data_IF_951889128793
#
_entry.id   IF_951889128793
#
_cell.length_a   1.000
_cell.length_b   1.000
_cell.length_c   1.000
_cell.angle_alpha   90.00
_cell.angle_beta   90.00
_cell.angle_gamma   90.00
#
_symmetry.space_group_name_H-M   'P 1'
#
loop_
_entity.id
_entity.type
_entity.pdbx_description
1 polymer ?
#
# COMPACT_ATOMS: atom_id res chain seq x y z
N UNK A 1 13.32 -5.52 -8.51
CA UNK A 1 13.24 -4.65 -7.95
C UNK A 1 12.78 -3.59 -8.56
N UNK A 2 11.92 -2.79 -7.74
CA UNK A 2 10.81 -1.86 -8.42
C UNK A 2 11.33 -0.62 -8.34
N UNK A 3 10.75 0.31 -9.12
CA UNK A 3 11.20 1.82 -8.82
C UNK A 3 10.87 2.55 -7.69
N UNK A 4 10.17 2.22 -7.49
CA UNK A 4 8.98 2.56 -5.75
C UNK A 4 9.82 2.29 -4.71
N UNK A 5 10.24 0.72 -4.74
CA UNK A 5 11.50 0.39 -3.93
C UNK A 5 12.79 1.61 -3.87
N UNK A 6 13.24 1.95 -5.01
CA UNK A 6 14.57 3.01 -4.65
C UNK A 6 14.13 3.83 -4.02
N UNK A 7 12.76 4.53 -4.77
CA UNK A 7 12.21 5.77 -4.04
C UNK A 7 12.03 5.81 -2.42
N UNK A 8 11.57 4.29 -2.31
CA UNK A 8 11.38 4.45 -0.67
C UNK A 8 12.80 4.26 0.33
N UNK A 9 13.91 3.72 -0.85
CA UNK A 9 15.34 3.54 0.39
C UNK A 9 16.28 4.80 -0.27
N UNK A 10 15.50 6.12 -0.87
CA UNK A 10 16.38 6.90 -0.89
C UNK A 10 15.81 8.18 -0.17
N UNK A 11 16.86 8.52 0.76
CA UNK A 11 16.91 9.74 1.72
C UNK A 11 16.81 10.87 0.92
N UNK A 12 17.14 11.60 -0.20
CA UNK A 12 16.51 12.62 -0.61
C UNK A 12 15.15 12.67 -1.16
N UNK A 13 14.48 11.71 -1.31
CA UNK A 13 12.82 12.14 -0.94
C UNK A 13 12.22 12.38 0.04
N UNK A 14 11.76 13.35 0.39
CA UNK A 14 10.74 13.04 1.67
C UNK A 14 9.19 12.82 1.68
N UNK A 15 8.83 11.93 2.19
CA UNK A 15 7.94 11.24 2.17
C UNK A 15 6.99 11.51 3.36
N UNK A 16 5.49 12.26 3.59
CA UNK A 16 4.65 12.39 4.81
C UNK A 16 5.18 10.98 5.88
N UNK A 17 4.69 9.80 5.50
CA UNK A 17 5.06 9.00 6.07
C UNK A 17 5.77 8.00 5.48
N UNK A 18 6.85 7.58 5.98
CA UNK A 18 8.14 5.87 4.68
C UNK A 18 7.69 5.30 4.92
N UNK A 19 6.99 5.04 6.37
CA UNK A 19 7.10 3.44 6.85
C UNK A 19 5.68 2.56 6.21
N UNK A 20 4.63 3.70 6.16
CA UNK A 20 3.61 3.35 5.06
C UNK A 20 3.70 3.53 3.54
N UNK A 21 4.70 4.33 3.06
CA UNK A 21 4.71 4.50 1.80
C UNK A 21 5.98 2.82 1.49
N UNK A 22 6.95 2.48 2.87
CA UNK A 22 7.37 0.89 2.51
C UNK A 22 5.97 -0.14 2.47
N UNK A 23 5.36 -0.01 3.66
CA UNK A 23 4.39 -0.98 3.84
C UNK A 23 3.22 -1.40 2.38
N UNK A 24 3.05 -0.19 2.12
CA UNK A 24 2.13 -0.06 0.79
C UNK A 24 3.02 -1.03 -0.17
N UNK A 25 4.19 -0.38 -0.48
CA UNK A 25 5.08 -1.30 -2.01
C UNK A 25 5.31 -3.09 -1.40
N UNK A 26 5.23 -3.23 -0.18
CA UNK A 26 5.08 -4.76 0.28
C UNK A 26 3.61 -5.38 -0.43
N UNK A 27 2.70 -4.66 -0.11
CA UNK A 27 1.51 -5.15 -0.89
C UNK A 27 1.56 -5.16 -2.32
N UNK A 28 1.69 -4.23 -2.74
CA UNK A 28 1.79 -3.89 -4.69
C UNK A 28 2.72 -5.24 -5.16
N UNK A 29 3.65 -5.41 -4.10
CA UNK A 29 4.14 -7.00 -4.81
C UNK A 29 3.87 -8.22 -4.79
N UNK A 30 2.98 -8.75 -3.69
CA UNK A 30 2.36 -9.26 -3.33
C UNK A 30 1.15 -9.41 -4.00
N UNK A 31 0.72 -8.61 -5.02
CA UNK A 31 -0.48 -8.69 -5.60
C UNK A 31 -0.84 -7.95 -7.01
N UNK A 32 -1.83 -8.14 -8.03
CA UNK A 32 -2.12 -7.64 -9.19
C UNK A 32 -2.60 -6.34 -9.05
N UNK A 33 -2.92 -5.64 -8.03
CA UNK A 33 -3.36 -4.14 -7.55
C UNK A 33 -2.89 -2.98 -7.95
N UNK A 34 -3.35 -2.06 -8.50
CA UNK A 34 -2.17 -0.84 -8.44
C UNK A 34 -1.83 0.06 -7.56
N UNK A 35 -0.60 0.58 -7.18
CA UNK A 35 0.09 0.80 -5.63
C UNK A 35 -0.65 1.52 -5.31
N UNK A 36 -1.32 2.36 -6.24
CA UNK A 36 -2.15 3.81 -5.15
C UNK A 36 -3.13 3.10 -4.49
N UNK A 37 -4.23 1.67 -4.99
CA UNK A 37 -4.75 1.12 -3.64
C UNK A 37 -4.24 0.46 -2.49
N UNK A 38 -2.96 0.37 -2.94
CA UNK A 38 -2.12 -0.04 -2.13
C UNK A 38 -1.46 0.99 -0.79
N UNK A 39 -1.38 2.05 -1.23
CA UNK A 39 -1.39 3.29 -0.16
C UNK A 39 -2.10 3.55 0.63
N UNK A 40 -3.57 3.73 -0.31
CA UNK A 40 -4.56 3.99 0.75
C UNK A 40 -5.26 3.05 1.57
N UNK A 41 -4.91 1.78 1.48
CA UNK A 41 -5.09 0.45 2.58
C UNK A 41 -3.58 0.70 3.76
N UNK A 42 -2.61 0.81 3.05
CA UNK A 42 -1.57 1.22 4.22
C UNK A 42 -1.86 2.04 5.11
N UNK A 43 -2.30 3.44 4.24
CA UNK A 43 -3.07 4.84 5.53
C UNK A 43 -4.01 4.06 6.35
N UNK A 44 -4.94 3.68 5.50
CA UNK A 44 -5.85 3.28 6.28
C UNK A 44 -5.90 2.41 7.57
N UNK A 45 -5.03 1.76 7.52
CA UNK A 45 -4.53 0.77 8.49
C UNK A 45 -3.27 1.62 9.49
N UNK A 46 -2.53 1.85 9.19
CA UNK A 46 -1.68 3.31 9.90
C UNK A 46 -2.37 4.64 10.85
N UNK A 47 -3.93 4.26 10.21
CA UNK A 47 -5.23 5.21 10.88
C UNK A 47 -5.74 4.29 12.36
N UNK A 48 -5.47 3.15 12.03
CA UNK A 48 -6.44 2.47 13.21
C UNK A 48 -7.72 1.80 12.44
N UNK A 49 -7.62 1.48 10.99
CA UNK A 49 -9.17 1.36 10.56
C UNK A 49 -9.11 -0.40 10.44
N UNK A 50 -10.64 -0.59 10.64
CA UNK A 50 -10.56 -2.43 10.47
C UNK A 50 -10.07 -2.60 9.13
N UNK A 51 -10.13 -2.21 8.52
CA UNK A 51 -10.52 -2.63 6.95
C UNK A 51 -10.61 -1.78 6.02
N UNK A 52 -10.21 -1.74 4.60
CA UNK A 52 -10.82 -0.87 3.61
C UNK A 52 -11.37 -1.72 2.88
N UNK A 53 -12.40 -0.85 2.57
CA UNK A 53 -13.25 -1.65 1.46
C UNK A 53 -13.40 -1.04 -0.49
N UNK A 54 -13.20 -1.54 -0.93
CA UNK A 54 -12.80 -1.59 -2.40
C UNK A 54 -13.89 -2.31 -3.50
N UNK A 55 -13.86 -1.62 -5.00
CA UNK A 55 -14.47 -2.58 -5.59
C UNK A 55 -13.40 -3.07 -6.45
N UNK A 56 -11.95 -3.09 -6.50
CA UNK A 56 -11.61 -3.93 -6.98
C UNK A 56 -10.87 -4.79 -6.41
N UNK A 57 -11.18 -5.68 -7.06
CA UNK A 57 -11.07 -7.56 -7.00
C UNK A 57 -9.81 -7.73 -6.80
N UNK A 58 -8.62 -7.13 -7.23
CA UNK A 58 -7.29 -7.33 -7.76
C UNK A 58 -6.36 -7.27 -6.22
N UNK A 59 -7.40 -6.48 -5.48
CA UNK A 59 -6.86 -6.33 -3.68
C UNK A 59 -7.46 -7.03 -3.24
N UNK A 60 -8.48 -8.17 -3.19
CA UNK A 60 -8.81 -9.61 -2.66
C UNK A 60 -7.62 -10.17 -1.73
N UNK A 61 -6.56 -10.53 -2.31
CA UNK A 61 -5.70 -11.05 -1.38
C UNK A 61 -4.76 -10.23 -0.41
N UNK A 62 -4.96 -8.97 -0.47
CA UNK A 62 -4.09 -7.99 0.48
C UNK A 62 -4.86 -7.78 1.69
N UNK A 63 -3.85 -7.95 2.66
CA UNK A 63 -4.52 -7.87 4.76
C UNK A 63 -5.54 -7.26 4.59
N UNK A 64 -6.19 -7.50 5.41
CA UNK A 64 -7.26 -6.23 5.69
C UNK A 64 -8.08 -5.55 4.53
N UNK A 65 -8.29 -5.94 3.69
CA UNK A 65 -9.34 -5.43 2.51
C UNK A 65 -10.35 -5.95 2.73
N UNK A 66 -11.73 -5.65 2.44
CA UNK A 66 -13.19 -6.02 1.84
C UNK A 66 -13.08 -5.77 0.52
N UNK A 67 -13.20 -6.42 -0.04
CA UNK A 67 -13.61 -6.18 -1.43
C UNK A 67 -15.58 -6.64 -1.58
N UNK A 68 -16.51 -5.22 -2.05
CA UNK A 68 -17.83 -5.34 -1.95
C UNK A 68 -18.34 -5.75 -3.39
#
# INVERSE_FOLDING_TARGET
MTALRMLGATLTFGFENRNTFLTAIGMYEGSAAGFAHCLIAANNSAAGCDFTATFDRAMRPVAGIKVL
#
